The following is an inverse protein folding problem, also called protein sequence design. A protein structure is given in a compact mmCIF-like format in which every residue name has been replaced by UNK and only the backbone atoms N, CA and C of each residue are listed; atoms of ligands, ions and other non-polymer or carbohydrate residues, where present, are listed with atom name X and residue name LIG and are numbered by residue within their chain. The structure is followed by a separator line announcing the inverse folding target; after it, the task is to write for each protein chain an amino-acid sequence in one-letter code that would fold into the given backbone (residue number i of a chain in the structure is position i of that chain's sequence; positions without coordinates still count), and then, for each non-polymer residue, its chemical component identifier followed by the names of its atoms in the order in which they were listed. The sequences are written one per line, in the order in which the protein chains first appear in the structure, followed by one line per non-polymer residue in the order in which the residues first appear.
data_IF_988124403733
#
_entry.id   IF_988124403733
#
_cell.length_a   1.000
_cell.length_b   1.000
_cell.length_c   1.000
_cell.angle_alpha   90.00
_cell.angle_beta   90.00
_cell.angle_gamma   90.00
#
_symmetry.space_group_name_H-M   'P 1'
#
loop_
_entity.id
_entity.type
_entity.pdbx_description
1 polymer ?
#
# COMPACT_ATOMS: atom_id res chain seq x y z
N UNK A 1 5.16 3.45 25.01
CA UNK A 1 5.12 3.36 24.91
C UNK A 1 4.43 2.20 23.89
N UNK A 2 4.75 1.87 23.49
CA UNK A 2 3.70 1.26 22.85
C UNK A 2 2.52 0.36 23.47
N UNK A 3 1.75 0.53 22.99
CA UNK A 3 0.70 -0.46 23.24
C UNK A 3 0.50 -1.17 22.50
N UNK A 4 0.44 -2.37 22.73
CA UNK A 4 0.70 -4.19 22.34
C UNK A 4 -0.52 -3.88 20.97
N UNK A 5 -1.68 -3.55 21.35
CA UNK A 5 -2.40 -3.24 20.17
C UNK A 5 -2.44 -2.36 19.09
N UNK A 6 -1.64 -1.34 19.36
CA UNK A 6 -1.10 -0.31 18.61
C UNK A 6 0.16 -1.08 17.51
N UNK A 7 0.58 -1.78 18.15
CA UNK A 7 1.69 -2.78 17.88
C UNK A 7 1.03 -3.62 16.79
N UNK A 8 0.24 -4.41 17.37
CA UNK A 8 -0.61 -5.20 16.41
C UNK A 8 -0.57 -4.81 14.92
N UNK A 9 -1.37 -4.01 15.70
CA UNK A 9 -1.66 -2.57 13.99
C UNK A 9 -0.61 -2.45 13.19
N UNK A 10 0.06 -1.28 13.87
CA UNK A 10 1.14 -0.81 12.97
C UNK A 10 1.72 -1.76 12.84
N UNK A 11 2.46 -3.28 12.99
CA UNK A 11 3.15 -3.81 12.99
C UNK A 11 2.76 -4.61 11.59
N UNK A 12 1.60 -4.37 11.02
CA UNK A 12 1.11 -5.46 9.78
C UNK A 12 1.74 -5.25 8.81
N UNK A 13 2.38 -5.94 8.10
CA UNK A 13 2.91 -5.10 6.76
C UNK A 13 2.34 -4.49 5.76
N UNK A 14 0.97 -5.32 6.08
CA UNK A 14 -0.42 -4.13 4.60
C UNK A 14 -0.46 -2.95 5.03
N UNK A 15 -0.42 -2.52 6.73
CA UNK A 15 -0.90 -1.04 6.51
C UNK A 15 0.50 -0.49 6.44
N UNK A 16 1.54 -0.76 6.75
CA UNK A 16 3.40 -0.21 6.63
C UNK A 16 3.01 0.32 5.15
N UNK A 17 2.62 -0.68 4.50
CA UNK A 17 3.37 -0.91 2.91
C UNK A 17 1.97 0.36 2.27
N UNK A 18 0.84 0.49 2.92
CA UNK A 18 -0.12 1.28 2.50
C UNK A 18 0.42 2.57 2.77
N UNK A 19 0.85 3.46 3.97
CA UNK A 19 0.92 4.03 4.63
C UNK A 19 2.64 4.54 4.15
N UNK A 20 3.51 3.69 3.26
CA UNK A 20 4.51 3.99 2.93
C UNK A 20 4.12 4.62 1.54
N UNK A 21 3.33 3.93 0.69
CA UNK A 21 2.84 4.19 -0.57
C UNK A 21 1.65 5.08 -0.86
N UNK A 22 1.60 6.19 0.80
CA UNK A 22 0.71 7.16 0.34
C UNK A 22 1.54 8.31 0.69
N UNK A 23 3.08 8.28 1.20
CA UNK A 23 4.38 8.84 1.94
C UNK A 23 4.59 9.24 0.64
N UNK A 24 5.12 7.87 -0.21
CA UNK A 24 5.83 7.87 -0.77
C UNK A 24 5.56 8.74 -2.30
N UNK A 25 3.91 8.34 -2.21
CA UNK A 25 2.98 9.67 -4.14
C UNK A 25 3.41 11.10 -3.51
N UNK A 26 2.96 11.18 -2.11
CA UNK A 26 2.91 12.67 -1.83
C UNK A 26 4.71 13.21 -2.04
N UNK A 27 5.48 12.55 -1.59
CA UNK A 27 6.76 13.31 -2.22
C UNK A 27 7.21 13.13 -3.79
N UNK A 28 6.28 12.46 -4.44
CA UNK A 28 6.35 12.98 -5.41
C UNK A 28 5.70 14.08 -5.82
N UNK A 29 4.50 13.89 -5.65
CA UNK A 29 3.80 15.05 -6.26
C UNK A 29 4.03 16.42 -5.11
N UNK A 30 4.85 16.50 -4.28
CA UNK A 30 5.20 17.50 -3.96
C UNK A 30 7.03 18.17 -4.75
N UNK A 31 7.30 17.19 -5.51
CA UNK A 31 8.43 17.54 -6.75
C UNK A 31 9.65 17.56 -5.72
N UNK A 32 9.40 16.52 -4.53
CA UNK A 32 10.46 16.10 -4.01
C UNK A 32 11.25 14.88 -4.86
N UNK A 33 11.23 14.54 -5.41
CA UNK A 33 11.93 13.35 -6.54
C UNK A 33 10.65 13.65 -7.78
N UNK A 34 11.70 13.33 -9.12
CA UNK A 34 10.87 13.61 -10.59
C UNK A 34 9.99 12.43 -10.53
N UNK A 35 10.47 10.51 -10.00
CA UNK A 35 9.53 9.93 -10.15
C UNK A 35 9.45 8.87 -9.28
N UNK A 36 9.36 7.60 -9.74
CA UNK A 36 9.85 6.53 -9.12
C UNK A 36 11.50 6.26 -9.24
N UNK A 37 11.57 6.47 -10.60
CA UNK A 37 13.15 5.89 -10.54
C UNK A 37 13.77 6.67 -9.36
N UNK A 38 13.67 7.81 -9.12
CA UNK A 38 14.58 8.85 -8.31
C UNK A 38 14.40 8.49 -6.84
N UNK A 39 13.01 8.54 -6.80
CA UNK A 39 12.72 7.93 -4.97
C UNK A 39 13.48 6.80 -4.88
N UNK A 40 13.74 5.67 -5.36
CA UNK A 40 14.15 4.38 -5.32
C UNK A 40 15.93 4.48 -5.32
N UNK A 41 16.49 5.37 -5.83
CA UNK A 41 18.01 5.25 -6.00
C UNK A 41 18.12 6.02 -4.72
N UNK A 42 17.41 7.06 -4.21
CA UNK A 42 18.25 7.78 -2.99
C UNK A 42 17.74 6.81 -1.70
N UNK A 43 16.49 5.72 -2.30
CA UNK A 43 16.26 5.15 -1.05
C UNK A 43 17.24 3.73 -0.60
N UNK A 44 17.92 3.79 -1.99
CA UNK A 44 18.46 2.42 -1.98
C UNK A 44 17.82 1.26 -2.28
N UNK A 45 16.35 1.23 -2.75
CA UNK A 45 15.28 0.29 -3.02
C UNK A 45 15.46 0.24 -4.41
N UNK A 46 14.98 -1.07 -5.34
CA UNK A 46 14.55 -1.57 -5.88
C UNK A 46 12.99 -0.43 -6.60
N UNK A 47 13.03 0.14 -7.92
CA UNK A 47 12.30 0.33 -8.36
C UNK A 47 11.20 0.01 -8.77
N UNK A 48 11.59 -1.10 -9.49
CA UNK A 48 9.65 -2.19 -9.05
C UNK A 48 9.16 -2.32 -7.64
N UNK A 49 10.29 -2.77 -6.53
CA UNK A 49 9.44 -2.76 -5.31
C UNK A 49 8.66 -1.65 -4.44
N UNK A 50 9.37 -0.23 -5.17
CA UNK A 50 8.36 1.02 -5.08
C UNK A 50 7.53 1.63 -5.70
N UNK A 51 7.39 0.78 -6.77
CA UNK A 51 6.10 0.75 -8.03
C UNK A 51 5.20 0.21 -7.47
N UNK A 52 5.39 -0.77 -7.03
CA UNK A 52 4.01 -2.12 -6.43
C UNK A 52 4.05 -1.53 -4.97
N UNK A 53 4.54 -0.98 -4.27
CA UNK A 53 4.28 -0.44 -2.70
C UNK A 53 3.38 0.49 -3.01
N UNK A 54 3.83 1.58 -4.19
CA UNK A 54 2.61 3.04 -4.32
C UNK A 54 1.89 2.93 -5.08
N UNK A 55 1.57 1.42 -6.01
CA UNK A 55 0.33 1.39 -6.46
C UNK A 55 -0.66 0.90 -5.51
N UNK A 56 -0.19 0.52 -4.21
CA UNK A 56 -1.41 0.80 -3.26
C UNK A 56 -2.09 1.67 -2.79
N UNK A 57 -1.93 2.79 -3.68
CA UNK A 57 -3.07 4.05 -3.48
C UNK A 57 -3.82 4.41 -4.35
N UNK A 58 -3.76 3.28 -5.15
CA UNK A 58 -4.86 2.88 -5.90
C UNK A 58 -6.05 2.20 -5.04
N UNK A 59 -5.60 1.19 -4.27
CA UNK A 59 -6.89 0.87 -3.61
C UNK A 59 -8.18 1.49 -3.03
N UNK A 60 -9.25 1.27 -3.02
CA UNK A 60 -10.53 1.73 -2.96
C UNK A 60 -10.27 1.71 -1.57
N UNK A 61 -10.99 3.34 -0.87
CA UNK A 61 -11.39 3.70 0.39
C UNK A 61 -11.77 2.56 1.43
N UNK A 62 -13.00 2.16 0.58
CA UNK A 62 -13.99 0.83 1.14
C UNK A 62 -12.58 -0.02 1.36
N UNK A 63 -11.55 -0.95 0.74
CA UNK A 63 -11.13 -2.01 1.25
C UNK A 63 -10.22 -1.43 2.33
N UNK A 64 -9.50 -0.04 1.78
CA UNK A 64 -8.42 0.11 3.18
C UNK A 64 -9.15 0.61 3.88
N UNK A 65 -10.62 1.05 4.52
CA UNK A 65 -11.00 1.10 5.57
C UNK A 65 -11.64 -0.43 6.58
N UNK A 66 -11.56 -1.53 5.70
CA UNK A 66 -11.70 -2.73 5.99
C UNK A 66 -10.25 -3.23 6.83
N UNK A 67 -9.32 -2.77 6.24
CA UNK A 67 -8.03 -3.36 6.64
C UNK A 67 -7.86 -2.33 7.43
N UNK A 68 -7.84 -1.41 7.87
CA UNK A 68 -7.63 -0.40 8.89
C UNK A 68 -8.59 -0.83 10.41
N UNK A 69 -9.39 -1.58 10.21
CA UNK A 69 -10.67 -1.65 10.94
C UNK A 69 -10.76 -3.16 11.48
N UNK A 70 -9.52 -3.72 10.71
CA UNK A 70 -8.97 -5.28 10.64
C UNK A 70 -10.19 -6.01 10.40
N UNK A 71 -11.04 -6.14 9.51
CA UNK A 71 -11.94 -6.33 9.08
C UNK A 71 -11.67 -7.71 8.38
N UNK A 72 -10.30 -7.77 7.37
CA UNK A 72 -9.77 -8.28 6.53
C UNK A 72 -8.17 -8.02 6.51
N UNK A 73 -7.95 -9.16 6.16
CA UNK A 73 -5.97 -9.13 5.95
C UNK A 73 -5.54 -9.86 4.51
N UNK A 74 -5.75 -9.10 3.93
CA UNK A 74 -5.06 -9.56 2.30
C UNK A 74 -3.35 -9.99 2.54
N UNK A 75 -3.64 -11.34 2.22
CA UNK A 75 -2.06 -11.64 2.22
C UNK A 75 -1.14 -10.75 1.18
N UNK A 76 -0.15 -11.34 2.01
CA UNK A 76 0.73 -10.47 0.54
C UNK A 76 1.15 -11.05 -0.90
N UNK A 77 0.97 -12.14 -1.46
CA UNK A 77 0.69 -12.72 -2.69
C UNK A 77 -0.47 -11.33 -3.57
N UNK A 78 -1.39 -11.25 -2.73
CA UNK A 78 -2.70 -10.71 -3.47
C UNK A 78 -2.20 -9.17 -3.76
N UNK A 79 -1.75 -8.49 -2.86
CA UNK A 79 -1.39 -7.37 -2.68
C UNK A 79 -0.39 -6.90 -3.91
N UNK A 80 0.66 -7.88 -3.47
CA UNK A 80 1.91 -7.16 -4.62
C UNK A 80 1.60 -7.87 -5.96
N UNK A 81 0.42 -8.60 -6.59
CA UNK A 81 -0.03 -8.40 -8.16
C UNK A 81 -0.48 -7.16 -8.59
N UNK A 82 -0.53 -7.71 -9.96
CA UNK A 82 -1.03 -6.54 -10.32
C UNK A 82 -2.76 -6.67 -9.85
N UNK A 83 -2.98 -5.68 -9.48
CA UNK A 83 -4.66 -5.96 -9.24
C UNK A 83 -4.98 -4.64 -10.29
N UNK A 84 -6.76 -4.81 -10.49
CA UNK A 84 -7.68 -4.04 -11.10
C UNK A 84 -7.86 -2.41 -10.87
N UNK A 85 -7.48 -1.68 -11.96
CA UNK A 85 -8.29 0.03 -11.19
C UNK A 85 -9.28 0.45 -10.86
N UNK A 86 -9.92 -0.56 -10.97
CA UNK A 86 -11.52 -0.11 -11.21
C UNK A 86 -11.72 -0.65 -9.46
N UNK A 87 -12.29 0.33 -8.86
CA UNK A 87 -12.75 0.21 -7.02
C UNK A 87 -13.95 -1.31 -7.70
N UNK A 88 -14.57 -1.38 -8.15
CA UNK A 88 -15.78 -2.61 -8.45
C UNK A 88 -14.57 -3.88 -8.28
N UNK A 89 -13.62 -3.73 -9.69
CA UNK A 89 -12.95 -4.51 -9.66
C UNK A 89 -12.19 -5.33 -9.01
N UNK A 90 -11.65 -4.18 -8.33
CA UNK A 90 -10.91 -5.00 -6.99
C UNK A 90 -11.54 -5.37 -5.75
N UNK A 91 -13.08 -5.38 -5.69
CA UNK A 91 -13.08 -6.14 -4.72
C UNK A 91 -13.94 -7.45 -4.94
N UNK A 92 -13.95 -7.70 -6.11
CA UNK A 92 -14.00 -8.82 -7.24
C UNK A 92 -12.75 -9.84 -6.65
N UNK A 93 -11.99 -9.07 -7.22
CA UNK A 93 -10.58 -9.87 -7.51
C UNK A 93 -9.61 -9.98 -5.99
N UNK A 94 -10.17 -9.04 -4.47
CA UNK A 94 -9.42 -9.64 -3.76
C UNK A 94 -10.74 -10.46 -2.66
N UNK A 95 -11.65 -10.16 -3.26
CA UNK A 95 -13.10 -11.11 -2.22
C UNK A 95 -13.75 -11.40 -3.04
N UNK A 96 -13.40 -12.45 -4.44
CA UNK A 96 -14.25 -13.49 -4.70
C UNK A 96 -15.29 -14.32 -3.98
N UNK A 97 -16.49 -14.29 -4.18
CA UNK A 97 -17.58 -14.95 -4.23
C UNK A 97 -18.23 -16.00 -4.35
#
# INVERSE_FOLDING_TARGET
MIMPDSEDTASSPLLLSIARAYRWQKMIDDGRFKNIAELANVLGIDPGAVARTIRLTLLSPKIIHKIIAGEVNLLQEQYRQSFPDSWEEQEKFFFPQ
#
